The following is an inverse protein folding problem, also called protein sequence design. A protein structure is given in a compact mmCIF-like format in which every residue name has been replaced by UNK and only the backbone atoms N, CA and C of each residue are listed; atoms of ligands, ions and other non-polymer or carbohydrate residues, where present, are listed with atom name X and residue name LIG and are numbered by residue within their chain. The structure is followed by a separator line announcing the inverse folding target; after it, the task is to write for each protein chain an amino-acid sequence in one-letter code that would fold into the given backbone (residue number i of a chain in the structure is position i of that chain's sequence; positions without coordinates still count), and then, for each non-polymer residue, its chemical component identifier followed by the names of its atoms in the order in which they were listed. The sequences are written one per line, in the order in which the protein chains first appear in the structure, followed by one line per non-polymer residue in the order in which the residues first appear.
data_IF_462335659810
#
_entry.id   IF_462335659810
#
_cell.length_a   1.000
_cell.length_b   1.000
_cell.length_c   1.000
_cell.angle_alpha   90.00
_cell.angle_beta   90.00
_cell.angle_gamma   90.00
#
_symmetry.space_group_name_H-M   'P 1'
#
loop_
_entity.id
_entity.type
_entity.pdbx_description
1 polymer ?
#
# COMPACT_ATOMS: atom_id res chain seq x y z
N UNK A 1 -24.77 51.87 -4.63
CA UNK A 1 -25.77 51.12 -3.94
C UNK A 1 -26.09 49.97 -4.42
N UNK A 2 -26.71 49.58 -5.80
CA UNK A 2 -27.27 48.27 -6.22
C UNK A 2 -26.28 47.42 -7.15
N UNK A 3 -24.85 47.60 -6.98
CA UNK A 3 -23.56 46.96 -6.93
C UNK A 3 -23.43 46.54 -5.41
N UNK A 4 -22.98 47.27 -4.92
CA UNK A 4 -22.62 46.84 -3.32
C UNK A 4 -23.72 45.80 -2.57
N UNK A 5 -24.74 46.02 -2.57
CA UNK A 5 -25.81 44.75 -2.14
C UNK A 5 -26.05 43.66 -2.85
N UNK A 6 -25.54 43.54 -4.46
CA UNK A 6 -25.16 42.47 -5.43
C UNK A 6 -23.90 41.81 -4.80
N UNK A 7 -23.05 42.21 -4.22
CA UNK A 7 -21.89 41.74 -3.96
C UNK A 7 -21.78 41.37 -2.45
N UNK A 8 -22.32 42.10 -1.67
CA UNK A 8 -22.50 41.13 -0.29
C UNK A 8 -23.55 40.12 -0.39
N UNK A 9 -24.88 39.88 -1.20
CA UNK A 9 -25.47 38.74 -1.69
C UNK A 9 -24.54 37.74 -1.56
N UNK A 10 -23.79 37.96 -3.11
CA UNK A 10 -22.89 36.73 -3.42
C UNK A 10 -22.13 36.28 -2.17
N UNK A 11 -21.22 36.91 -1.65
CA UNK A 11 -20.08 36.43 -0.73
C UNK A 11 -21.32 35.47 0.77
N UNK A 12 -22.34 36.00 0.51
CA UNK A 12 -23.09 35.38 1.65
C UNK A 12 -23.58 33.91 1.42
N UNK A 13 -23.73 33.51 -0.07
CA UNK A 13 -24.12 32.61 -0.17
C UNK A 13 -22.71 31.82 -0.76
N UNK A 14 -21.61 32.26 -0.51
CA UNK A 14 -20.73 31.48 -1.01
C UNK A 14 -19.96 31.20 0.61
N UNK A 15 -20.63 31.56 1.57
CA UNK A 15 -20.02 31.05 3.15
C UNK A 15 -20.90 30.41 3.14
N UNK A 16 -22.08 30.18 2.48
CA UNK A 16 -23.43 29.21 2.79
C UNK A 16 -22.68 28.27 2.63
N UNK A 17 -22.36 27.92 0.81
CA UNK A 17 -21.98 27.17 0.16
C UNK A 17 -20.81 26.37 0.90
N UNK A 18 -19.68 27.55 1.26
CA UNK A 18 -18.73 26.84 2.36
C UNK A 18 -18.65 26.44 3.47
N UNK A 19 -19.30 26.39 4.58
CA UNK A 19 -20.15 26.05 5.57
C UNK A 19 -20.44 24.71 5.04
N UNK A 20 -21.88 24.53 4.15
CA UNK A 20 -22.29 23.10 4.03
C UNK A 20 -21.11 22.13 3.40
N UNK A 21 -19.82 22.73 2.76
CA UNK A 21 -18.94 21.55 2.04
C UNK A 21 -18.35 21.05 3.27
N UNK A 22 -17.91 22.37 4.44
CA UNK A 22 -17.46 21.70 5.84
C UNK A 22 -18.10 20.66 6.53
N UNK A 23 -19.36 20.86 6.81
CA UNK A 23 -19.86 19.69 7.01
C UNK A 23 -20.04 17.92 6.40
N UNK A 24 -20.24 18.75 4.99
CA UNK A 24 -20.35 17.91 4.34
C UNK A 24 -18.88 16.34 4.67
N UNK A 25 -17.67 17.37 4.25
CA UNK A 25 -16.69 16.87 5.10
C UNK A 25 -16.60 16.23 5.92
N UNK A 26 -17.16 16.89 7.45
CA UNK A 26 -16.36 16.39 8.54
C UNK A 26 -17.67 14.91 8.72
N UNK A 27 -18.89 14.57 8.42
CA UNK A 27 -19.44 13.56 7.90
C UNK A 27 -19.20 12.42 7.28
N UNK A 28 -18.64 12.92 5.95
CA UNK A 28 -17.73 12.00 5.62
C UNK A 28 -16.72 11.27 6.14
N UNK A 29 -15.69 12.15 6.77
CA UNK A 29 -14.31 11.67 7.90
C UNK A 29 -15.14 10.76 8.88
N UNK A 30 -16.26 11.67 9.23
CA UNK A 30 -16.67 10.37 10.78
C UNK A 30 -17.44 8.97 10.44
N UNK A 31 -17.89 9.27 8.98
CA UNK A 31 -18.51 7.76 8.28
C UNK A 31 -17.00 6.95 7.97
N UNK A 32 -16.58 6.91 7.31
CA UNK A 32 -14.84 6.79 7.16
C UNK A 32 -14.10 6.36 8.09
N UNK A 33 -14.26 7.01 9.67
CA UNK A 33 -13.84 6.37 10.51
C UNK A 33 -14.16 5.48 11.56
N UNK A 34 -15.79 5.17 11.21
CA UNK A 34 -16.90 4.47 12.53
C UNK A 34 -16.80 3.11 11.63
N UNK A 35 -15.60 2.95 10.09
CA UNK A 35 -15.50 1.54 9.18
C UNK A 35 -14.32 1.02 9.44
N UNK A 36 -13.60 1.77 10.40
CA UNK A 36 -12.08 1.55 10.64
C UNK A 36 -11.45 -0.12 11.30
N UNK A 37 -11.26 -0.85 10.77
CA UNK A 37 -10.76 -1.73 11.65
C UNK A 37 -9.15 -1.58 11.96
N UNK A 38 -8.89 -1.88 13.43
CA UNK A 38 -7.92 -1.51 14.27
C UNK A 38 -7.04 -2.29 14.07
N UNK A 39 -6.04 -2.63 13.39
CA UNK A 39 -5.04 -3.75 13.22
C UNK A 39 -4.29 -3.73 14.61
N UNK A 40 -3.85 -4.96 14.91
CA UNK A 40 -3.14 -4.85 15.78
C UNK A 40 -2.08 -5.10 15.84
N UNK A 41 -1.03 -4.84 16.48
CA UNK A 41 0.73 -4.62 16.55
C UNK A 41 0.90 -5.64 16.92
N UNK A 42 0.50 -6.48 17.44
CA UNK A 42 1.95 -7.52 18.52
C UNK A 42 1.23 -8.57 17.64
N UNK A 43 -0.33 -8.58 16.54
CA UNK A 43 -0.25 -10.00 15.47
C UNK A 43 0.21 -9.19 14.26
N UNK A 44 0.59 -8.30 13.91
CA UNK A 44 1.87 -7.96 12.85
C UNK A 44 3.13 -8.78 13.41
N UNK A 45 3.56 -8.33 14.93
CA UNK A 45 5.06 -8.45 14.88
C UNK A 45 4.79 -9.75 14.70
N UNK A 46 3.89 -10.71 15.63
CA UNK A 46 3.98 -12.42 15.54
C UNK A 46 3.91 -12.84 14.31
N UNK A 47 3.23 -12.24 13.09
CA UNK A 47 3.29 -12.61 12.26
C UNK A 47 4.46 -12.33 11.13
N UNK A 48 5.11 -11.39 11.77
CA UNK A 48 6.77 -11.29 10.78
C UNK A 48 8.02 -11.94 11.35
N UNK A 49 8.31 -12.54 10.26
CA UNK A 49 9.68 -13.54 10.65
C UNK A 49 10.74 -13.04 9.94
N UNK A 50 10.31 -12.08 9.16
CA UNK A 50 11.88 -11.43 8.29
C UNK A 50 12.32 -9.92 8.76
N UNK A 51 13.10 -9.31 8.97
CA UNK A 51 13.70 -8.02 9.03
C UNK A 51 14.30 -7.20 7.55
N UNK A 52 13.84 -6.64 6.89
CA UNK A 52 14.33 -6.23 5.27
C UNK A 52 15.33 -5.31 5.96
N UNK A 53 16.35 -4.72 5.12
CA UNK A 53 17.41 -3.69 5.09
C UNK A 53 16.62 -2.75 4.38
N UNK A 54 17.38 -1.32 4.73
CA UNK A 54 16.90 -0.29 4.73
C UNK A 54 16.41 0.01 2.85
N UNK A 55 17.68 -0.70 2.23
CA UNK A 55 17.65 -0.65 1.20
C UNK A 55 16.49 -1.61 0.28
N UNK A 56 16.35 -3.03 0.59
CA UNK A 56 15.46 -3.67 0.30
C UNK A 56 14.09 -2.89 0.56
N UNK A 57 13.89 -2.15 1.69
CA UNK A 57 12.84 -1.38 1.51
C UNK A 57 12.20 -0.15 0.56
N UNK A 58 13.38 0.16 0.00
CA UNK A 58 14.03 1.49 -1.22
C UNK A 58 13.90 0.67 -2.14
N UNK A 59 14.07 -0.59 -2.29
CA UNK A 59 13.75 -1.15 -3.87
C UNK A 59 12.28 -1.70 -4.01
N UNK A 60 11.76 -2.26 -3.22
CA UNK A 60 10.59 -2.50 -2.94
C UNK A 60 9.22 -1.48 -2.70
N UNK A 61 10.17 -0.59 -2.65
CA UNK A 61 9.13 0.86 -2.34
C UNK A 61 8.89 1.11 -3.90
N UNK A 62 10.07 1.26 -4.77
CA UNK A 62 10.27 1.71 -6.23
C UNK A 62 9.42 0.55 -7.00
N UNK A 63 9.60 -0.29 -6.61
CA UNK A 63 9.14 -1.54 -7.72
C UNK A 63 7.81 -2.06 -7.62
N UNK A 64 7.20 -1.89 -6.07
CA UNK A 64 5.22 -2.19 -5.67
C UNK A 64 4.73 -0.99 -6.07
N UNK A 65 5.17 0.40 -5.89
CA UNK A 65 4.61 1.64 -5.65
C UNK A 65 5.14 2.57 -6.14
N UNK A 66 6.21 2.68 -6.88
CA UNK A 66 6.72 3.49 -8.09
C UNK A 66 7.04 5.20 -7.11
N UNK A 67 7.30 4.64 -5.95
CA UNK A 67 8.19 5.44 -5.15
C UNK A 67 9.20 5.76 -4.36
N UNK A 68 10.72 6.37 -4.52
CA UNK A 68 11.73 6.46 -3.96
C UNK A 68 11.54 6.45 -1.99
N UNK A 69 10.22 7.31 -1.71
CA UNK A 69 10.47 7.38 -0.31
C UNK A 69 9.30 6.15 0.22
N UNK A 70 9.98 5.82 1.14
CA UNK A 70 8.95 3.89 1.80
C UNK A 70 8.22 5.05 2.64
N UNK A 71 8.36 6.11 3.46
CA UNK A 71 7.62 6.66 4.46
C UNK A 71 6.81 6.80 3.84
N UNK A 72 5.51 6.96 5.17
CA UNK A 72 4.62 7.38 4.88
C UNK A 72 4.00 8.67 4.82
N UNK A 73 4.11 8.93 3.83
CA UNK A 73 3.59 10.99 3.76
C UNK A 73 2.30 11.22 4.71
N UNK A 74 1.93 11.98 5.57
CA UNK A 74 0.89 12.45 6.24
C UNK A 74 0.11 13.33 4.95
N UNK A 75 -1.00 12.06 4.03
CA UNK A 75 -1.92 13.12 3.43
C UNK A 75 -2.90 13.55 4.67
N UNK A 76 -3.15 14.69 5.00
CA UNK A 76 -3.88 15.12 5.49
C UNK A 76 -5.70 15.72 4.76
N UNK A 77 -5.92 14.56 3.70
CA UNK A 77 -7.46 15.10 3.03
C UNK A 77 -7.76 13.60 1.88
N UNK A 78 -8.68 13.67 3.51
CA UNK A 78 -9.88 12.71 2.32
C UNK A 78 -9.94 12.64 0.74
N UNK A 79 -9.81 13.50 0.19
CA UNK A 79 -9.67 13.83 -1.22
C UNK A 79 -8.64 13.63 -2.02
N UNK A 80 -7.31 13.30 -1.56
CA UNK A 80 -6.44 12.70 -1.83
C UNK A 80 -6.34 11.20 -1.54
N UNK A 81 -6.75 10.89 -0.73
CA UNK A 81 -6.57 9.57 -0.94
C UNK A 81 -7.90 8.61 -1.21
N UNK A 82 -9.05 9.47 -1.33
CA UNK A 82 -10.21 8.64 -1.94
C UNK A 82 -10.03 8.74 -3.93
N UNK A 83 -8.77 9.32 -4.62
CA UNK A 83 -8.61 9.80 -5.22
C UNK A 83 -6.99 9.14 -6.11
N UNK A 84 -6.48 8.92 -4.78
CA UNK A 84 -5.19 8.45 -4.67
C UNK A 84 -5.21 6.69 -4.84
N UNK A 85 -5.18 6.83 -6.46
CA UNK A 85 -5.56 5.47 -6.60
C UNK A 85 -4.28 4.53 -6.42
N UNK A 86 -3.15 5.13 -6.19
CA UNK A 86 -1.75 4.61 -5.67
C UNK A 86 -1.88 3.51 -4.89
N UNK A 87 -1.47 2.93 -4.85
CA UNK A 87 -1.48 1.27 -3.88
C UNK A 87 -0.21 1.96 -2.84
N UNK A 88 -0.45 1.73 -1.91
CA UNK A 88 1.07 1.65 -0.86
C UNK A 88 0.80 0.80 0.09
N UNK A 89 2.01 0.22 0.93
CA UNK A 89 2.24 -0.63 2.04
C UNK A 89 1.81 -0.40 2.99
N UNK A 90 0.84 0.67 3.60
CA UNK A 90 -0.20 0.64 4.66
C UNK A 90 -1.36 -0.01 3.96
N UNK A 91 -1.82 -0.42 2.75
CA UNK A 91 -3.15 -0.69 1.94
C UNK A 91 -2.56 -2.38 1.80
N UNK A 92 -1.63 -2.37 1.53
CA UNK A 92 -1.29 -4.06 1.65
C UNK A 92 -0.91 -4.56 2.79
N UNK A 93 -0.61 -4.25 3.82
CA UNK A 93 -1.05 -4.54 5.03
C UNK A 93 -2.06 -4.64 5.12
N UNK A 94 -2.96 -3.73 5.16
CA UNK A 94 -4.75 -3.62 5.56
C UNK A 94 -5.45 -4.74 5.13
N UNK A 95 -5.09 -5.10 4.23
CA UNK A 95 -5.65 -5.92 3.16
C UNK A 95 -5.27 -7.65 3.70
N UNK A 96 -3.96 -7.94 3.52
CA UNK A 96 -3.47 -8.84 4.05
C UNK A 96 -4.10 -8.86 5.63
N UNK A 97 -4.15 -8.22 6.46
CA UNK A 97 -4.58 -8.22 8.01
C UNK A 97 -5.97 -8.85 8.32
N UNK A 98 -6.65 -8.07 7.06
CA UNK A 98 -8.12 -7.64 7.04
C UNK A 98 -8.43 -9.31 6.46
N UNK A 99 -7.83 -10.21 5.97
CA UNK A 99 -8.30 -11.31 4.85
C UNK A 99 -7.27 -12.28 5.88
N UNK A 100 -6.83 -12.34 6.84
CA UNK A 100 -6.51 -13.33 7.70
C UNK A 100 -7.11 -13.23 9.03
N UNK A 101 -7.54 -11.84 9.77
CA UNK A 101 -7.95 -11.89 10.66
C UNK A 101 -9.64 -11.81 10.73
N UNK A 102 -10.04 -11.13 9.81
CA UNK A 102 -11.63 -10.99 9.82
C UNK A 102 -12.20 -11.39 8.88
N UNK A 103 -13.64 -11.74 9.14
CA UNK A 103 -14.48 -12.57 8.58
C UNK A 103 -14.97 -11.53 7.57
N UNK A 104 -14.22 -11.94 6.20
CA UNK A 104 -14.85 -11.09 5.26
C UNK A 104 -16.57 -11.22 5.04
N UNK A 105 -16.99 -12.16 5.21
CA UNK A 105 -18.21 -12.27 4.70
C UNK A 105 -19.08 -11.19 5.80
N UNK A 106 -18.68 -10.68 7.26
CA UNK A 106 -19.21 -9.91 8.15
C UNK A 106 -18.97 -8.49 7.79
N UNK A 107 -18.24 -8.15 6.71
CA UNK A 107 -17.48 -7.20 6.66
C UNK A 107 -18.26 -5.81 5.87
N UNK A 108 -18.93 -6.29 5.40
CA UNK A 108 -19.84 -5.65 4.11
C UNK A 108 -20.88 -6.25 2.84
N UNK A 109 -21.88 -5.94 2.57
CA UNK A 109 -22.58 -6.80 1.35
C UNK A 109 -22.38 -6.07 -0.09
N UNK A 110 -21.51 -4.96 0.06
CA UNK A 110 -20.99 -4.08 -0.97
C UNK A 110 -19.96 -3.89 -1.51
N UNK A 111 -19.36 -3.92 -3.01
CA UNK A 111 -18.22 -3.09 -3.30
C UNK A 111 -17.93 -1.85 -2.35
N UNK A 112 -19.15 -1.29 -1.97
CA UNK A 112 -17.92 0.40 -1.61
C UNK A 112 -18.27 0.02 -0.47
N UNK A 113 -18.68 -1.04 0.48
CA UNK A 113 -18.19 -0.84 1.37
C UNK A 113 -16.80 -1.31 1.78
N UNK A 114 -16.63 -2.34 1.20
CA UNK A 114 -15.43 -3.07 1.31
C UNK A 114 -14.18 -1.67 0.97
N UNK A 115 -14.51 -0.64 -0.08
CA UNK A 115 -13.27 0.28 -0.12
C UNK A 115 -13.57 0.82 0.58
N UNK A 116 -14.46 1.38 1.48
CA UNK A 116 -14.80 2.23 2.67
C UNK A 116 -13.87 1.46 3.52
N UNK A 117 -13.89 0.38 4.08
CA UNK A 117 -13.07 -0.58 5.30
C UNK A 117 -11.55 -0.62 4.73
N UNK A 118 -10.95 -1.01 3.84
CA UNK A 118 -9.94 -0.44 3.45
C UNK A 118 -9.48 0.33 3.63
N UNK A 119 -9.84 1.57 2.93
CA UNK A 119 -9.60 3.01 3.17
C UNK A 119 -9.57 3.47 4.36
N UNK A 120 -10.13 3.21 5.25
CA UNK A 120 -10.40 3.53 7.22
C UNK A 120 -9.33 2.70 7.71
N UNK A 121 -8.98 1.50 6.97
CA UNK A 121 -7.88 1.01 7.93
C UNK A 121 -6.79 1.09 7.43
N UNK A 122 -6.70 1.49 6.22
CA UNK A 122 -5.78 1.99 5.21
C UNK A 122 -4.78 3.25 6.43
N UNK A 123 -5.83 4.03 6.60
CA UNK A 123 -5.71 5.52 7.25
C UNK A 123 -5.34 4.63 8.86
N UNK A 124 -5.65 4.02 9.57
CA UNK A 124 -5.44 3.45 10.76
C UNK A 124 -3.89 3.14 10.74
N UNK A 125 -3.58 2.09 9.76
CA UNK A 125 -2.23 1.52 9.62
C UNK A 125 -1.11 2.53 9.68
N UNK A 126 -1.39 3.75 8.45
CA UNK A 126 -0.55 4.70 8.19
C UNK A 126 -0.48 5.80 9.68
N UNK A 127 -1.48 5.91 10.62
CA UNK A 127 -1.21 6.82 11.51
C UNK A 127 -0.41 5.82 13.04
N UNK A 128 -0.72 4.89 13.29
CA UNK A 128 0.01 3.92 13.95
C UNK A 128 0.31 3.07 13.90
N UNK A 129 0.99 2.40 12.83
CA UNK A 129 1.91 1.28 12.48
C UNK A 129 3.41 1.40 11.68
N UNK A 130 4.45 1.28 12.39
CA UNK A 130 5.30 1.68 11.69
C UNK A 130 5.79 1.11 9.99
N UNK A 131 6.43 1.66 8.84
CA UNK A 131 6.20 1.72 7.71
C UNK A 131 7.62 0.39 7.34
N UNK A 132 8.32 0.71 8.13
CA UNK A 132 9.55 -0.75 8.50
C UNK A 132 8.75 -2.15 8.94
N UNK A 133 7.78 -1.94 9.45
CA UNK A 133 7.11 -3.06 10.06
C UNK A 133 5.90 -4.00 8.96
N UNK A 134 5.44 -2.60 8.20
CA UNK A 134 4.47 -2.74 7.31
C UNK A 134 5.32 -3.33 6.14
N UNK A 135 6.48 -2.85 5.85
CA UNK A 135 6.86 -4.08 4.76
C UNK A 135 7.24 -5.21 5.42
N UNK A 136 8.02 -5.59 6.44
CA UNK A 136 8.35 -6.60 6.62
C UNK A 136 7.20 -7.55 7.17
N UNK A 137 5.93 -7.14 7.76
CA UNK A 137 4.81 -8.03 7.46
C UNK A 137 4.40 -8.49 6.22
N UNK A 138 4.11 -7.47 5.09
CA UNK A 138 4.07 -7.77 4.00
C UNK A 138 4.89 -8.81 3.46
N UNK A 139 5.93 -8.49 3.19
CA UNK A 139 7.04 -9.55 2.91
C UNK A 139 7.02 -10.97 3.49
N UNK A 140 6.63 -11.12 4.62
CA UNK A 140 6.47 -12.32 5.45
C UNK A 140 5.49 -13.16 5.28
N UNK A 141 4.20 -11.91 4.51
CA UNK A 141 3.22 -13.00 3.70
C UNK A 141 2.44 -13.04 2.79
N UNK A 142 3.67 -12.40 1.75
CA UNK A 142 3.23 -12.36 0.26
C UNK A 142 2.69 -13.32 -0.11
N UNK A 143 1.95 -13.53 -1.39
CA UNK A 143 1.89 -14.76 -2.42
C UNK A 143 3.16 -14.14 -3.28
N UNK A 144 4.25 -15.15 -3.78
CA UNK A 144 4.98 -15.42 -4.32
C UNK A 144 5.02 -16.39 -5.92
N UNK A 145 3.80 -16.65 -6.26
CA UNK A 145 3.70 -17.66 -6.68
C UNK A 145 3.88 -19.43 -6.73
N UNK A 146 3.43 -20.45 -7.46
CA UNK A 146 3.53 -21.24 -7.32
C UNK A 146 3.60 -22.11 -5.82
N UNK A 147 2.22 -21.13 -5.12
CA UNK A 147 2.02 -21.88 -3.63
C UNK A 147 2.98 -21.47 -2.74
N UNK A 148 3.59 -20.46 -3.25
CA UNK A 148 4.65 -19.98 -2.18
C UNK A 148 4.28 -18.57 -1.67
N UNK A 149 4.17 -18.48 0.02
CA UNK A 149 4.41 -17.46 0.79
C UNK A 149 5.32 -16.91 1.47
N UNK A 150 5.41 -15.79 1.49
CA UNK A 150 6.92 -15.48 2.16
C UNK A 150 7.96 -15.14 1.86
N UNK A 151 8.52 -14.09 1.82
CA UNK A 151 9.91 -13.99 1.13
C UNK A 151 11.04 -15.10 1.59
N UNK A 152 10.90 -15.33 2.73
CA UNK A 152 12.00 -16.47 3.32
C UNK A 152 12.13 -17.89 2.03
N UNK A 153 10.69 -18.57 1.99
CA UNK A 153 10.41 -19.74 1.20
C UNK A 153 10.48 -19.29 -0.36
N UNK A 154 10.20 -17.94 -1.00
CA UNK A 154 10.34 -18.07 -2.21
C UNK A 154 11.91 -17.73 -2.51
N UNK A 155 12.90 -16.92 -1.61
CA UNK A 155 13.91 -17.05 -1.56
C UNK A 155 15.06 -17.93 -1.81
N UNK A 156 14.41 -19.05 -1.13
CA UNK A 156 15.30 -20.38 -1.04
C UNK A 156 15.15 -21.08 -2.26
N UNK A 157 13.40 -21.26 -2.46
CA UNK A 157 12.56 -21.90 -3.84
C UNK A 157 13.39 -21.32 -4.93
N UNK A 158 13.35 -19.75 -5.53
CA UNK A 158 13.94 -19.52 -6.64
C UNK A 158 15.42 -19.42 -6.96
N UNK A 159 16.00 -18.99 -5.59
CA UNK A 159 17.80 -18.74 -5.67
C UNK A 159 18.42 -19.58 -4.74
N UNK A 160 17.71 -20.86 -4.18
CA UNK A 160 18.42 -21.30 -2.90
C UNK A 160 19.54 -20.57 -2.21
N UNK A 161 18.63 -19.78 -1.47
CA UNK A 161 19.33 -18.47 -1.02
C UNK A 161 18.43 -18.10 0.33
N UNK A 162 19.31 -17.25 1.46
CA UNK A 162 18.74 -17.17 2.28
C UNK A 162 18.20 -15.63 1.80
N UNK A 163 16.85 -14.85 2.21
CA UNK A 163 16.20 -13.50 1.75
C UNK A 163 17.51 -12.75 1.85
N UNK A 164 18.56 -12.44 2.79
CA UNK A 164 19.47 -11.95 3.05
C UNK A 164 20.95 -11.39 2.17
N UNK A 165 20.63 -12.36 1.79
CA UNK A 165 22.09 -13.02 0.78
C UNK A 165 21.71 -12.39 -0.86
N UNK A 166 20.16 -12.35 -0.80
CA UNK A 166 19.67 -11.56 -2.07
C UNK A 166 20.60 -10.23 -2.47
N UNK A 167 21.06 -11.01 -3.75
CA UNK A 167 21.45 -9.37 -4.72
C UNK A 167 20.64 -8.47 -4.62
N UNK A 168 20.50 -7.20 -5.45
CA UNK A 168 19.51 -6.41 -5.16
C UNK A 168 18.64 -7.01 -6.87
N UNK A 169 19.40 -6.94 -7.36
CA UNK A 169 18.88 -8.14 -8.75
C UNK A 169 17.47 -9.07 -8.60
N UNK A 170 18.20 -9.83 -7.60
CA UNK A 170 17.50 -11.13 -7.47
C UNK A 170 16.18 -10.73 -6.41
N UNK A 171 16.23 -9.54 -5.07
CA UNK A 171 14.97 -9.20 -4.86
C UNK A 171 14.28 -8.08 -5.73
N UNK A 172 14.73 -7.41 -6.07
CA UNK A 172 13.81 -6.64 -7.51
C UNK A 172 12.84 -7.66 -8.23
N UNK A 173 13.72 -8.91 -8.59
CA UNK A 173 12.77 -10.21 -9.51
C UNK A 173 11.67 -10.56 -8.89
N UNK A 174 12.01 -10.68 -7.10
CA UNK A 174 10.93 -11.27 -6.27
C UNK A 174 9.82 -10.19 -5.87
N UNK A 175 9.76 -8.65 -5.94
CA UNK A 175 9.17 -8.04 -5.64
C UNK A 175 8.22 -7.77 -7.21
N UNK A 176 8.75 -7.92 -8.47
CA UNK A 176 8.03 -8.31 -9.15
C UNK A 176 6.77 -9.55 -9.41
N UNK A 177 7.47 -10.47 -8.94
CA UNK A 177 7.00 -11.67 -8.80
C UNK A 177 5.61 -11.42 -7.72
N UNK A 178 5.82 -10.83 -6.68
CA UNK A 178 4.41 -10.13 -5.65
C UNK A 178 3.61 -9.20 -6.58
N UNK A 179 3.79 -8.43 -7.15
CA UNK A 179 3.03 -7.52 -8.12
C UNK A 179 2.32 -8.38 -9.14
N UNK A 180 3.16 -9.15 -10.26
CA UNK A 180 2.45 -10.45 -10.88
C UNK A 180 2.99 -11.30 -11.10
N UNK A 181 2.93 -12.35 -10.58
CA UNK A 181 2.81 -14.00 -10.61
C UNK A 181 3.02 -14.30 -11.90
N UNK A 182 1.90 -14.42 -12.32
CA UNK A 182 1.72 -14.77 -13.93
C UNK A 182 2.64 -14.31 -14.74
N UNK A 183 3.05 -12.63 -14.94
CA UNK A 183 4.12 -12.71 -16.07
C UNK A 183 5.45 -12.95 -15.60
N UNK A 184 5.64 -12.65 -14.62
CA UNK A 184 7.05 -12.72 -14.09
C UNK A 184 7.29 -14.29 -13.74
N UNK A 185 6.98 -15.26 -13.89
CA UNK A 185 7.30 -16.59 -13.12
C UNK A 185 8.16 -16.92 -14.01
N UNK A 186 9.21 -17.21 -12.66
CA UNK A 186 10.49 -18.01 -13.20
C UNK A 186 10.77 -19.30 -13.72
N UNK A 187 9.89 -20.18 -13.60
CA UNK A 187 9.82 -21.41 -14.32
C UNK A 187 9.64 -21.59 -15.52
N UNK A 188 8.59 -20.80 -16.48
CA UNK A 188 8.54 -20.32 -17.73
C UNK A 188 9.94 -19.57 -18.43
N UNK A 189 10.32 -19.99 -19.19
CA UNK A 189 11.46 -19.35 -19.92
C UNK A 189 11.60 -18.26 -20.37
N UNK A 190 10.50 -17.55 -21.30
CA UNK A 190 9.52 -16.08 -21.80
C UNK A 190 9.34 -15.64 -20.41
N UNK A 191 8.92 -15.64 -19.04
CA UNK A 191 8.55 -15.06 -18.62
C UNK A 191 9.71 -14.44 -17.84
N UNK A 192 10.79 -15.73 -17.38
CA UNK A 192 11.96 -15.42 -16.58
C UNK A 192 12.72 -14.35 -17.02
N UNK A 193 12.69 -14.14 -19.04
CA UNK A 193 14.05 -13.65 -19.93
C UNK A 193 12.74 -12.24 -19.59
N UNK A 194 11.67 -11.99 -19.84
CA UNK A 194 11.21 -10.72 -18.55
C UNK A 194 11.32 -10.25 -17.95
N UNK A 195 11.30 -11.09 -16.48
CA UNK A 195 11.55 -10.57 -15.21
C UNK A 195 13.28 -9.99 -15.31
N UNK A 196 14.23 -10.65 -15.62
CA UNK A 196 15.45 -10.16 -15.58
C UNK A 196 15.66 -8.73 -16.97
N UNK A 197 14.91 -9.06 -17.92
CA UNK A 197 15.44 -7.32 -18.06
C UNK A 197 14.44 -6.62 -17.90
N UNK A 198 13.37 -6.67 -17.13
CA UNK A 198 12.61 -5.53 -16.19
C UNK A 198 13.44 -5.31 -14.96
N UNK A 199 13.70 -6.59 -14.25
CA UNK A 199 14.97 -6.37 -12.85
C UNK A 199 16.41 -5.66 -13.17
N UNK A 200 16.91 -5.49 -14.54
CA UNK A 200 17.97 -4.77 -14.72
C UNK A 200 17.87 -3.03 -15.33
N UNK A 201 16.35 -3.18 -15.83
CA UNK A 201 16.12 -1.79 -15.85
C UNK A 201 15.89 -0.80 -14.67
N UNK A 202 15.26 -1.55 -13.75
CA UNK A 202 14.73 -1.29 -12.40
C UNK A 202 16.07 -0.87 -11.37
N UNK A 203 17.09 -1.81 -11.53
CA UNK A 203 18.52 -1.64 -11.08
C UNK A 203 19.70 -0.51 -11.53
N UNK A 204 19.39 -0.42 -12.99
CA UNK A 204 19.89 0.39 -13.19
C UNK A 204 19.57 2.19 -13.07
N UNK A 205 18.32 2.35 -13.08
CA UNK A 205 17.74 3.76 -12.68
C UNK A 205 17.63 3.66 -11.65
N UNK A 206 18.35 2.34 -10.09
CA UNK A 206 18.64 2.90 -8.98
C UNK A 206 20.16 3.84 -8.80
N UNK A 207 20.92 2.79 -9.64
CA UNK A 207 22.11 2.59 -10.08
C UNK A 207 22.62 4.73 -9.79
N UNK A 208 21.67 5.49 -10.95
CA UNK A 208 21.90 6.44 -11.73
C UNK A 208 21.05 7.44 -10.49
N UNK A 209 20.82 7.19 -9.43
CA UNK A 209 19.72 8.35 -8.43
C UNK A 209 20.62 8.07 -7.24
N UNK A 210 22.05 7.41 -7.15
CA UNK A 210 22.46 7.49 -5.96
C UNK A 210 24.14 8.18 -6.47
#
# INVERSE_FOLDING_TARGET
MKRQNLFIKIIKYLLIISSLLIVVYIGLNLFVKSKEIKVDKNKLMNDTDISLSDEQIKIACLVLYEHMNPEFHNYHFLINDAFSTRNNIALSTANIYIGKYCDIRNLGDTSMEYQTIDLATKRYVMKNIDYKLCYNYVFSNAYFGNQLYGLKNASEFYFSKNYKDLTSKEFISLCLLINNPHIYDFLEEENKKRCEEKANEIYMKLSDDN
#
